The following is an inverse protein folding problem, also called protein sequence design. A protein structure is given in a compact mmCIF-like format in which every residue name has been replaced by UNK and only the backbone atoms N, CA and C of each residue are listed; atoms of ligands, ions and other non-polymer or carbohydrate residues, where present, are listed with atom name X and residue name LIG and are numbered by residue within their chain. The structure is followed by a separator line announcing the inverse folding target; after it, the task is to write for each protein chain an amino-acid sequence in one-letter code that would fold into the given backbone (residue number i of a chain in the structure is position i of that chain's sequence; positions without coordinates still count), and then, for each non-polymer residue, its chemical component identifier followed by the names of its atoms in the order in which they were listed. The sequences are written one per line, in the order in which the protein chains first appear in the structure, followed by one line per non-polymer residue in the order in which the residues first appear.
data_IF_736603627760
#
_entry.id   IF_736603627760
#
_cell.length_a   1.000
_cell.length_b   1.000
_cell.length_c   1.000
_cell.angle_alpha   90.00
_cell.angle_beta   90.00
_cell.angle_gamma   90.00
#
_symmetry.space_group_name_H-M   'P 1'
#
loop_
_entity.id
_entity.type
_entity.pdbx_description
1 polymer ?
#
# COMPACT_ATOMS: atom_id res chain seq x y z
N UNK A 1 -13.68 -11.39 19.40
CA UNK A 1 -13.26 -12.13 18.30
C UNK A 1 -11.92 -11.53 17.89
N UNK A 2 -10.69 -12.25 17.93
CA UNK A 2 -9.81 -11.64 17.08
C UNK A 2 -9.71 -12.16 16.30
N UNK A 3 -9.91 -11.66 14.58
CA UNK A 3 -9.16 -12.06 13.37
C UNK A 3 -8.08 -12.50 13.62
N UNK A 4 -7.19 -13.39 13.04
CA UNK A 4 -6.33 -13.97 12.92
C UNK A 4 -5.62 -13.20 12.40
N UNK A 5 -4.19 -12.66 12.55
CA UNK A 5 -3.41 -11.92 11.91
C UNK A 5 -3.60 -12.15 10.94
N UNK A 6 -3.23 -10.69 9.88
CA UNK A 6 -3.11 -11.77 8.39
C UNK A 6 -1.43 -12.24 8.27
N UNK A 7 -0.96 -13.14 7.78
CA UNK A 7 -0.03 -13.81 7.95
C UNK A 7 0.72 -13.26 6.23
N UNK A 8 1.70 -13.57 5.49
CA UNK A 8 2.99 -13.12 4.62
C UNK A 8 1.96 -14.04 2.97
N UNK A 9 1.77 -15.25 3.16
CA UNK A 9 0.97 -15.86 2.12
C UNK A 9 -0.28 -15.06 1.71
N UNK A 10 -0.92 -14.47 2.73
CA UNK A 10 -2.50 -13.54 2.85
C UNK A 10 -2.55 -12.36 2.22
N UNK A 11 -1.33 -11.78 2.80
CA UNK A 11 -0.96 -10.08 2.18
C UNK A 11 0.11 -10.24 1.04
N UNK A 12 0.40 -11.77 0.05
CA UNK A 12 0.46 -12.07 -1.29
C UNK A 12 -0.51 -11.83 -1.97
N UNK A 13 -1.37 -12.93 -1.69
CA UNK A 13 -2.82 -13.10 -2.08
C UNK A 13 -3.27 -11.65 -2.43
N UNK A 14 -3.83 -10.69 -1.51
CA UNK A 14 -4.15 -9.65 -1.48
C UNK A 14 -3.50 -8.61 -2.24
N UNK A 15 -2.06 -8.56 -2.37
CA UNK A 15 -1.31 -7.35 -2.98
C UNK A 15 -1.38 -7.74 -4.39
N UNK A 16 -1.67 -8.96 -4.95
CA UNK A 16 -2.06 -9.63 -6.37
C UNK A 16 -3.74 -9.87 -6.81
N UNK A 17 -4.72 -9.51 -5.46
CA UNK A 17 -5.77 -9.34 -5.83
C UNK A 17 -5.68 -7.88 -6.43
N UNK A 18 -5.48 -6.71 -5.51
CA UNK A 18 -5.54 -5.32 -5.83
C UNK A 18 -4.72 -4.48 -7.11
N UNK A 19 -3.19 -5.24 -7.36
CA UNK A 19 -2.47 -4.92 -8.29
C UNK A 19 -1.98 -5.61 -9.68
N UNK A 20 -2.49 -6.46 -9.48
CA UNK A 20 -2.52 -7.48 -10.30
C UNK A 20 -1.56 -8.32 -10.46
N UNK A 21 -1.04 -9.33 -10.96
CA UNK A 21 0.55 -10.08 -11.59
C UNK A 21 1.87 -9.32 -10.84
N UNK A 22 1.98 -8.06 -10.56
CA UNK A 22 3.08 -6.65 -9.92
C UNK A 22 2.39 -6.90 -7.82
N UNK A 23 1.44 -7.27 -8.02
CA UNK A 23 1.02 -7.29 -6.33
C UNK A 23 2.20 -7.71 -5.60
N UNK A 24 2.85 -7.28 -4.72
CA UNK A 24 4.02 -7.85 -3.77
C UNK A 24 4.01 -7.41 -2.53
N UNK A 25 5.03 -7.86 -1.37
CA UNK A 25 4.85 -7.31 -0.10
C UNK A 25 6.33 -7.62 -0.07
N UNK A 26 6.65 -6.65 0.95
CA UNK A 26 8.40 -6.81 1.38
C UNK A 26 8.43 -6.45 2.93
N UNK A 27 9.24 -6.81 3.42
CA UNK A 27 9.71 -6.47 5.06
C UNK A 27 11.03 -6.30 4.82
N UNK A 28 10.81 -4.90 5.80
CA UNK A 28 11.78 -3.51 5.82
C UNK A 28 12.88 -3.68 7.49
N UNK A 29 13.68 -4.92 7.81
CA UNK A 29 13.52 -5.44 8.96
C UNK A 29 14.55 -4.09 9.54
N UNK A 30 15.02 -3.08 8.84
CA UNK A 30 15.70 -1.77 9.21
C UNK A 30 14.82 -0.92 10.04
N UNK A 31 13.19 -1.12 9.93
CA UNK A 31 12.34 -0.34 10.37
C UNK A 31 11.39 -0.80 11.04
N UNK A 32 11.28 -0.99 12.39
CA UNK A 32 10.07 -1.76 13.46
C UNK A 32 8.93 -1.14 12.93
N UNK A 33 8.88 0.25 13.11
CA UNK A 33 7.64 0.89 13.02
C UNK A 33 6.56 0.71 11.79
N UNK A 34 7.37 0.20 10.73
CA UNK A 34 6.83 0.03 9.64
C UNK A 34 7.35 -0.92 8.45
N UNK A 35 8.13 -2.07 9.21
CA UNK A 35 8.62 -3.30 8.81
C UNK A 35 7.80 -3.81 7.54
N UNK A 36 6.83 -3.79 7.59
CA UNK A 36 5.50 -4.26 6.33
C UNK A 36 5.07 -3.07 5.61
N UNK A 37 5.60 -3.51 4.08
CA UNK A 37 5.77 -2.77 2.91
C UNK A 37 4.62 -3.46 1.92
N UNK A 38 3.71 -2.92 1.37
CA UNK A 38 2.90 -3.79 0.55
C UNK A 38 2.62 -2.58 -0.83
N UNK A 39 2.69 -3.17 -1.99
CA UNK A 39 2.97 -2.37 -3.11
C UNK A 39 3.05 -3.30 -4.66
N UNK A 40 3.84 -3.00 -5.72
CA UNK A 40 4.10 -3.31 -6.84
C UNK A 40 5.76 -3.77 -6.90
N UNK A 41 6.03 -4.84 -7.84
CA UNK A 41 7.32 -4.20 -8.35
C UNK A 41 6.97 -3.96 -9.97
N UNK A 42 7.88 -3.26 -10.01
CA UNK A 42 7.39 -2.43 -11.09
C UNK A 42 8.56 -3.20 -12.31
N UNK A 43 8.83 -2.33 -13.57
CA UNK A 43 9.66 -2.74 -14.37
C UNK A 43 11.14 -2.27 -14.38
N UNK A 44 11.98 -3.22 -13.49
CA UNK A 44 13.63 -3.55 -12.59
C UNK A 44 13.52 -3.65 -11.38
N UNK A 45 14.91 -3.60 -11.11
CA UNK A 45 14.64 -3.81 -9.41
C UNK A 45 14.00 -2.89 -8.26
N UNK A 46 12.82 -2.18 -8.85
CA UNK A 46 12.38 -1.15 -8.13
C UNK A 46 10.84 -2.21 -7.62
N UNK A 47 10.82 -1.81 -6.52
CA UNK A 47 9.44 -1.73 -5.55
C UNK A 47 8.79 -0.60 -5.59
N UNK A 48 7.26 -0.24 -6.11
CA UNK A 48 6.71 1.00 -5.62
C UNK A 48 5.68 0.97 -4.53
N UNK A 49 6.43 1.02 -3.12
CA UNK A 49 5.52 1.26 -2.00
C UNK A 49 4.35 2.21 -1.95
N UNK A 50 3.01 1.33 -2.05
CA UNK A 50 1.44 1.67 -2.18
C UNK A 50 1.20 2.11 -0.33
N UNK A 51 1.54 1.27 0.37
CA UNK A 51 1.58 1.33 1.89
C UNK A 51 2.34 0.67 2.89
N UNK A 52 2.56 1.64 3.80
CA UNK A 52 3.53 0.77 5.32
C UNK A 52 3.13 0.71 6.70
N UNK A 53 3.74 -0.33 7.17
CA UNK A 53 3.06 -0.46 8.64
C UNK A 53 3.76 -1.14 9.77
N UNK A 54 3.34 -1.50 10.42
CA UNK A 54 4.22 -2.77 11.60
C UNK A 54 3.17 -3.99 11.28
N UNK A 55 1.95 -4.54 11.03
CA UNK A 55 1.10 -5.65 10.59
C UNK A 55 1.10 -5.16 8.73
N UNK A 56 0.76 -6.35 8.32
CA UNK A 56 -0.01 -6.94 7.02
C UNK A 56 -0.96 -5.52 6.61
N UNK A 57 -1.84 -5.25 7.53
CA UNK A 57 -3.56 -5.00 7.83
C UNK A 57 -3.22 -3.43 7.98
N UNK A 58 -2.42 -2.69 8.59
CA UNK A 58 -2.22 -1.50 8.96
C UNK A 58 -0.92 -1.25 7.27
N UNK A 59 -0.09 -1.98 6.56
CA UNK A 59 0.32 -1.19 5.44
C UNK A 59 -1.23 -1.15 4.44
N UNK A 60 -1.55 -2.03 4.63
CA UNK A 60 -3.25 -2.30 3.31
C UNK A 60 -3.58 -0.97 3.91
N UNK A 61 -4.12 -0.56 4.80
CA UNK A 61 -4.83 0.71 5.53
C UNK A 61 -4.54 2.19 4.94
N UNK A 62 -3.06 1.88 5.42
CA UNK A 62 -2.21 2.99 4.68
C UNK A 62 -2.05 3.30 3.18
N UNK A 63 -1.82 2.22 2.60
CA UNK A 63 -1.97 2.18 0.87
C UNK A 63 -3.75 3.22 1.01
N UNK A 64 -4.38 2.42 1.21
CA UNK A 64 -5.85 3.02 1.06
C UNK A 64 -6.16 4.57 1.50
N UNK A 65 -5.59 4.56 2.36
CA UNK A 65 -5.42 6.39 2.72
C UNK A 65 -4.10 7.00 2.08
N UNK A 66 -3.58 6.62 1.61
CA UNK A 66 -2.81 7.09 0.48
C UNK A 66 -3.45 7.60 -1.15
N UNK A 67 -4.21 6.40 -1.23
CA UNK A 67 -4.77 6.54 -2.38
C UNK A 67 -6.01 7.82 -2.12
N UNK A 68 -7.12 7.86 -0.91
CA UNK A 68 -7.98 9.00 -0.78
C UNK A 68 -7.00 10.12 -1.02
N UNK A 69 -6.22 10.63 -0.72
CA UNK A 69 -5.02 11.46 -0.13
C UNK A 69 -4.79 11.68 -1.48
N UNK A 70 -4.40 11.48 -2.33
CA UNK A 70 -3.90 11.62 -3.96
C UNK A 70 -5.28 11.83 -4.54
N UNK A 71 -6.68 11.41 -4.29
CA UNK A 71 -7.69 11.58 -4.68
C UNK A 71 -7.62 12.64 -4.62
N UNK A 72 -8.04 13.29 -3.24
CA UNK A 72 -8.38 14.49 -2.55
C UNK A 72 -7.42 15.70 -2.97
N UNK A 73 -6.11 15.26 -2.98
CA UNK A 73 -5.98 16.57 -4.17
C UNK A 73 -5.98 16.85 -5.32
N UNK A 74 -6.27 16.04 -5.99
CA UNK A 74 -6.95 15.85 -7.71
C UNK A 74 -8.22 16.80 -7.75
N UNK A 75 -9.17 16.63 -6.52
CA UNK A 75 -10.21 17.06 -6.76
C UNK A 75 -10.10 18.84 -6.20
N UNK A 76 -9.15 19.27 -5.67
CA UNK A 76 -8.72 20.26 -4.98
C UNK A 76 -8.16 21.28 -6.15
N UNK A 77 -6.50 20.61 -7.13
CA UNK A 77 -6.68 21.45 -8.25
C UNK A 77 -7.81 21.62 -9.19
N UNK A 78 -9.16 20.57 -9.08
CA UNK A 78 -9.90 20.96 -10.13
C UNK A 78 -10.86 22.37 -9.87
N UNK A 79 -10.74 22.96 -8.31
CA UNK A 79 -11.85 24.11 -8.43
C UNK A 79 -11.14 25.55 -8.42
N UNK A 80 -9.48 25.67 -8.95
CA UNK A 80 -8.91 26.60 -8.99
C UNK A 80 -8.58 27.01 -10.38
N UNK A 81 -9.22 26.70 -11.23
CA UNK A 81 -9.34 27.29 -12.72
C UNK A 81 -10.92 27.79 -13.21
N UNK A 82 -11.77 28.61 -12.64
CA UNK A 82 -12.76 29.28 -13.40
C UNK A 82 -12.66 30.35 -13.16
N UNK A 83 -12.17 31.18 -13.95
CA UNK A 83 -11.65 32.79 -14.52
C UNK A 83 -12.97 33.70 -14.31
#
# INVERSE_FOLDING_TARGET
MLRPAMDEEAAVAEARRRWGRRGAVSIADQWRQARCLVGELCEGPRFRVRGRGATWEAAFLDADARLLNASRRRSDGHRGRSA
#
